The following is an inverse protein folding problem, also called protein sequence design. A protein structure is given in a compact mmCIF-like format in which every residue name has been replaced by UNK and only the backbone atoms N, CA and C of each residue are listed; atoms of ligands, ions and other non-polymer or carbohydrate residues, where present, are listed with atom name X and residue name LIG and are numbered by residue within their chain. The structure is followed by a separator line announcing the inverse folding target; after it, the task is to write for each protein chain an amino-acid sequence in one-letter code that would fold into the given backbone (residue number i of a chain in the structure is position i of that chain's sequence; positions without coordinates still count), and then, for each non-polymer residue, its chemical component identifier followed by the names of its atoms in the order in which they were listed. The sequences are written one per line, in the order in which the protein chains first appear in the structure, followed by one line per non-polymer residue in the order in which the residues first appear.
data_IF_248660214479
#
_entry.id   IF_248660214479
#
_cell.length_a   1.000
_cell.length_b   1.000
_cell.length_c   1.000
_cell.angle_alpha   90.00
_cell.angle_beta   90.00
_cell.angle_gamma   90.00
#
_symmetry.space_group_name_H-M   'P 1'
#
loop_
_entity.id
_entity.type
_entity.pdbx_description
1 polymer ?
#
# COMPACT_ATOMS: atom_id res chain seq x y z
N UNK A 1 -36.20 -41.82 27.59
CA UNK A 1 -35.68 -40.39 27.49
C UNK A 1 -34.91 -40.06 26.21
N UNK A 2 -35.05 -38.84 25.80
CA UNK A 2 -34.59 -38.79 24.77
C UNK A 2 -33.40 -37.62 24.96
N UNK A 3 -33.07 -38.08 24.99
CA UNK A 3 -30.86 -37.30 24.47
C UNK A 3 -30.77 -36.14 23.55
N UNK A 4 -31.39 -35.29 24.07
CA UNK A 4 -30.99 -34.27 23.48
C UNK A 4 -29.26 -33.64 22.92
N UNK A 5 -29.07 -33.73 21.73
CA UNK A 5 -27.97 -33.94 21.17
C UNK A 5 -27.58 -32.41 21.26
N UNK A 6 -26.48 -32.07 21.51
CA UNK A 6 -26.00 -30.58 21.80
C UNK A 6 -25.02 -30.62 20.55
N UNK A 7 -24.42 -29.84 19.52
CA UNK A 7 -25.55 -28.62 19.82
C UNK A 7 -27.32 -29.20 19.37
N UNK A 8 -28.08 -28.56 19.73
CA UNK A 8 -29.19 -28.22 19.08
C UNK A 8 -29.20 -27.63 17.50
N UNK A 9 -30.38 -28.18 16.42
CA UNK A 9 -29.62 -26.87 15.79
C UNK A 9 -30.45 -25.56 15.34
N UNK A 10 -31.27 -25.00 16.45
CA UNK A 10 -31.68 -23.88 16.53
C UNK A 10 -30.18 -23.21 17.35
N UNK A 11 -29.65 -23.75 18.17
CA UNK A 11 -28.33 -23.18 18.24
C UNK A 11 -27.58 -23.20 17.02
N UNK A 12 -27.00 -23.87 16.16
CA UNK A 12 -26.25 -24.04 14.85
C UNK A 12 -26.85 -22.57 14.20
N UNK A 13 -27.76 -22.51 14.02
CA UNK A 13 -28.45 -21.38 12.81
C UNK A 13 -28.29 -20.42 13.71
N UNK A 14 -28.21 -20.10 15.09
CA UNK A 14 -28.14 -18.69 15.52
C UNK A 14 -26.33 -18.49 15.75
N UNK A 15 -25.61 -19.07 15.91
CA UNK A 15 -24.01 -18.95 15.91
C UNK A 15 -23.63 -18.60 14.07
N UNK A 16 -24.30 -18.83 13.82
CA UNK A 16 -23.96 -18.82 12.29
C UNK A 16 -24.54 -17.90 11.76
N UNK A 17 -25.88 -16.97 12.10
CA UNK A 17 -26.68 -16.13 11.90
C UNK A 17 -25.19 -14.71 12.76
N UNK A 18 -25.27 -14.78 13.89
CA UNK A 18 -24.71 -13.35 14.69
C UNK A 18 -23.17 -13.91 14.10
N UNK A 19 -22.05 -14.60 13.52
CA UNK A 19 -21.12 -14.68 13.10
C UNK A 19 -21.41 -14.08 11.43
N UNK A 20 -22.07 -14.59 10.78
CA UNK A 20 -22.40 -13.70 9.44
C UNK A 20 -22.67 -12.46 10.03
N UNK A 21 -23.30 -11.92 10.80
CA UNK A 21 -23.80 -10.56 11.09
C UNK A 21 -22.49 -10.05 11.24
N UNK A 22 -21.82 -10.33 12.34
CA UNK A 22 -20.09 -9.95 12.58
C UNK A 22 -19.25 -9.79 11.38
N UNK A 23 -19.11 -10.96 10.33
CA UNK A 23 -18.36 -10.81 8.89
C UNK A 23 -18.91 -9.66 8.06
N UNK A 24 -20.09 -10.04 8.18
CA UNK A 24 -20.63 -8.61 6.85
C UNK A 24 -19.82 -7.47 6.67
N UNK A 25 -19.55 -6.81 7.41
CA UNK A 25 -18.69 -4.66 7.57
C UNK A 25 -17.48 -5.67 7.37
N UNK A 26 -16.84 -6.58 7.92
CA UNK A 26 -15.34 -6.90 7.01
C UNK A 26 -15.36 -7.26 5.50
N UNK A 27 -16.52 -7.96 5.34
CA UNK A 27 -16.22 -8.55 3.75
C UNK A 27 -16.56 -7.18 2.84
N UNK A 28 -17.54 -6.19 3.51
CA UNK A 28 -17.54 -4.84 2.50
C UNK A 28 -16.74 -4.60 2.47
N UNK A 29 -15.95 -4.24 3.62
CA UNK A 29 -14.91 -3.37 3.61
C UNK A 29 -13.67 -3.66 2.97
N UNK A 30 -13.28 -5.09 3.08
CA UNK A 30 -12.33 -5.92 2.65
C UNK A 30 -12.39 -5.68 1.13
N UNK A 31 -13.48 -6.46 0.95
CA UNK A 31 -14.10 -6.44 -1.11
C UNK A 31 -14.20 -5.31 -1.58
N UNK A 32 -14.52 -4.06 -1.15
CA UNK A 32 -13.81 -2.85 -1.74
C UNK A 32 -12.92 -2.71 -1.81
N UNK A 33 -12.28 -2.56 -0.62
CA UNK A 33 -10.50 -1.63 -0.57
C UNK A 33 -9.48 -2.73 -1.63
N UNK A 34 -10.00 -3.98 -1.37
CA UNK A 34 -9.46 -4.85 -2.11
C UNK A 34 -9.63 -5.08 -3.85
N UNK A 35 -10.96 -4.74 -4.13
CA UNK A 35 -11.22 -4.01 -5.57
C UNK A 35 -10.10 -2.79 -6.08
N UNK A 36 -10.03 -1.73 -4.89
CA UNK A 36 -9.72 -0.45 -5.44
C UNK A 36 -7.86 -1.01 -5.56
N UNK A 37 -7.72 -1.71 -4.86
CA UNK A 37 -6.21 -1.85 -4.57
C UNK A 37 -6.03 -2.55 -6.01
N UNK A 38 -6.50 -3.57 -6.76
CA UNK A 38 -6.48 -4.34 -8.18
C UNK A 38 -6.19 -3.04 -9.38
N UNK A 39 -6.94 -1.93 -8.92
CA UNK A 39 -6.57 -1.06 -10.05
C UNK A 39 -5.21 -0.17 -9.22
N UNK A 40 -4.43 -0.48 -8.97
CA UNK A 40 -2.97 -0.11 -8.27
C UNK A 40 -2.22 0.67 -9.58
N UNK A 41 -2.49 -0.17 -10.37
CA UNK A 41 -0.99 0.24 -11.29
C UNK A 41 -1.48 1.47 -11.66
N UNK A 42 -2.55 1.68 -12.25
CA UNK A 42 -3.50 2.63 -12.52
C UNK A 42 -3.82 4.00 -12.14
N UNK A 43 -3.95 3.75 -11.41
CA UNK A 43 -4.04 4.98 -9.96
C UNK A 43 -2.52 5.55 -9.90
N UNK A 44 -1.61 4.78 -9.89
CA UNK A 44 -0.40 5.09 -9.74
C UNK A 44 0.29 5.61 -10.85
N UNK A 45 0.06 5.25 -11.92
CA UNK A 45 0.87 5.70 -13.01
C UNK A 45 -0.20 7.12 -13.54
N UNK A 46 -1.65 7.49 -13.26
CA UNK A 46 -2.42 8.72 -13.45
C UNK A 46 -1.85 9.50 -12.34
N UNK A 47 -1.49 9.44 -11.31
CA UNK A 47 -0.79 9.97 -10.71
C UNK A 47 0.36 10.69 -10.77
N UNK A 48 1.16 9.67 -10.96
CA UNK A 48 2.58 10.10 -11.48
C UNK A 48 2.79 10.56 -12.67
N UNK A 49 1.81 10.87 -13.46
CA UNK A 49 2.02 10.84 -15.28
C UNK A 49 3.05 12.02 -15.48
N UNK A 50 3.02 12.85 -14.59
CA UNK A 50 4.00 14.39 -14.86
C UNK A 50 5.28 14.11 -14.58
N UNK A 51 5.60 12.92 -13.70
CA UNK A 51 6.97 12.19 -13.65
C UNK A 51 7.53 11.02 -14.60
N UNK A 52 6.15 10.86 -15.78
CA UNK A 52 6.87 9.55 -16.44
C UNK A 52 7.03 9.73 -18.02
N UNK A 53 6.56 11.16 -18.41
CA UNK A 53 6.79 11.81 -19.52
C UNK A 53 7.72 12.51 -19.10
N UNK A 54 8.62 12.63 -18.77
CA UNK A 54 9.62 13.65 -19.63
C UNK A 54 10.63 13.82 -20.80
N UNK A 55 11.06 14.70 -20.90
CA UNK A 55 11.62 15.05 -22.31
C UNK A 55 13.14 15.11 -21.83
N UNK A 56 13.77 13.32 -22.41
CA UNK A 56 14.84 13.30 -22.23
C UNK A 56 15.49 13.39 -23.71
N UNK A 57 17.11 14.21 -23.49
CA UNK A 57 17.71 14.52 -24.84
C UNK A 57 19.20 14.22 -24.53
N UNK A 58 19.62 13.97 -23.37
CA UNK A 58 20.96 13.64 -23.26
C UNK A 58 20.77 11.64 -21.96
N UNK A 59 22.06 11.85 -22.12
CA UNK A 59 23.03 10.00 -21.20
C UNK A 59 21.90 10.01 -20.27
N UNK A 60 21.03 9.20 -19.51
CA UNK A 60 20.73 9.30 -17.99
C UNK A 60 21.76 8.85 -17.54
N UNK A 61 21.99 9.40 -16.38
CA UNK A 61 22.93 8.89 -15.06
C UNK A 61 22.44 7.67 -14.70
N UNK A 62 23.80 6.89 -13.98
CA UNK A 62 23.62 5.86 -13.03
C UNK A 62 22.40 5.76 -12.15
N UNK A 63 22.06 4.55 -11.95
CA UNK A 63 21.13 4.70 -10.64
C UNK A 63 21.74 4.67 -9.08
N UNK A 64 23.11 4.81 -8.97
CA UNK A 64 23.90 4.99 -7.87
C UNK A 64 23.64 6.60 -7.69
N UNK A 65 23.99 7.37 -8.97
CA UNK A 65 24.15 8.89 -9.16
C UNK A 65 22.70 9.38 -8.26
N UNK A 66 21.50 8.77 -9.17
CA UNK A 66 20.38 9.25 -9.03
C UNK A 66 19.93 8.78 -7.63
N UNK A 67 20.35 7.37 -6.80
CA UNK A 67 20.15 7.57 -5.65
C UNK A 67 20.96 8.19 -4.72
N UNK A 68 22.15 8.58 -4.80
CA UNK A 68 23.33 9.87 -4.35
C UNK A 68 22.74 11.06 -4.17
N UNK A 69 22.15 11.47 -5.78
CA UNK A 69 21.39 12.88 -5.69
C UNK A 69 19.92 12.85 -4.15
N UNK A 70 19.28 11.47 -4.43
CA UNK A 70 17.98 11.40 -3.44
C UNK A 70 18.61 11.39 -2.46
N UNK A 71 19.75 10.73 -1.48
CA UNK A 71 20.00 11.05 -0.38
C UNK A 71 20.46 12.14 0.33
N UNK A 72 21.30 13.29 -0.82
CA UNK A 72 21.60 14.31 -0.66
C UNK A 72 20.63 15.40 -0.34
N UNK A 73 19.47 15.08 -0.56
CA UNK A 73 18.02 16.03 -0.55
C UNK A 73 17.78 15.62 1.40
N UNK A 74 17.89 14.65 1.83
CA UNK A 74 17.67 14.52 2.99
C UNK A 74 19.14 14.40 3.92
N UNK A 75 19.76 14.81 4.65
CA UNK A 75 21.01 14.96 5.19
C UNK A 75 20.66 13.40 6.14
N UNK A 76 21.40 12.50 6.71
CA UNK A 76 21.09 11.74 7.47
C UNK A 76 20.59 10.04 7.41
N UNK A 77 19.49 10.73 6.31
CA UNK A 77 18.82 9.40 5.52
C UNK A 77 19.32 8.15 5.34
N UNK A 78 18.90 7.45 5.40
CA UNK A 78 18.96 6.00 4.69
C UNK A 78 18.40 5.42 3.59
N UNK A 79 19.30 5.11 2.72
CA UNK A 79 18.46 4.50 1.57
C UNK A 79 17.35 3.00 1.83
N UNK A 80 16.13 3.22 1.11
CA UNK A 80 15.15 1.75 1.52
C UNK A 80 15.37 0.95 0.15
N UNK A 81 14.92 2.07 -0.96
CA UNK A 81 14.60 0.88 -2.44
C UNK A 81 14.64 2.13 -3.56
N UNK A 82 15.02 1.20 -4.64
CA UNK A 82 15.16 2.28 -6.05
C UNK A 82 14.42 1.48 -6.71
N UNK A 83 12.96 1.98 -7.13
CA UNK A 83 12.06 1.53 -8.51
C UNK A 83 12.54 1.94 -9.13
N UNK A 84 12.22 0.57 -10.54
CA UNK A 84 12.94 0.65 -11.49
C UNK A 84 11.49 1.55 -12.30
N UNK A 85 12.37 2.64 -13.26
CA UNK A 85 11.52 3.08 -14.10
C UNK A 85 10.47 2.17 -15.20
N UNK A 86 9.00 2.34 -15.33
CA UNK A 86 8.36 1.76 -16.10
C UNK A 86 8.41 2.21 -17.47
N UNK A 87 8.88 3.27 -18.26
CA UNK A 87 8.89 3.52 -19.29
C UNK A 87 10.03 4.68 -19.04
N UNK A 88 11.44 4.31 -20.46
CA UNK A 88 12.27 5.05 -20.75
C UNK A 88 12.33 6.73 -20.24
N UNK A 89 11.38 7.41 -20.34
CA UNK A 89 11.06 8.46 -19.94
C UNK A 89 10.80 9.08 -18.95
N UNK A 90 10.41 7.94 -17.60
CA UNK A 90 10.24 8.34 -16.59
C UNK A 90 11.63 8.58 -15.17
N UNK A 91 10.86 9.62 -14.43
CA UNK A 91 11.78 9.92 -13.51
C UNK A 91 11.99 8.61 -12.56
N UNK A 92 13.45 8.44 -12.17
CA UNK A 92 14.00 7.93 -11.30
C UNK A 92 13.15 7.61 -9.70
N UNK A 93 12.54 6.63 -9.17
CA UNK A 93 11.79 6.78 -7.70
C UNK A 93 12.81 6.01 -6.76
N UNK A 94 13.26 6.68 -6.04
CA UNK A 94 14.32 6.61 -4.80
C UNK A 94 13.07 6.95 -3.81
N UNK A 95 13.33 5.69 -2.67
CA UNK A 95 13.00 5.66 -1.18
C UNK A 95 13.78 5.75 0.07
N UNK A 96 13.63 6.72 0.41
CA UNK A 96 14.96 7.44 1.49
C UNK A 96 14.13 7.54 2.61
N UNK A 97 14.48 6.88 4.17
CA UNK A 97 14.29 6.92 5.33
C UNK A 97 14.29 8.06 5.98
N UNK A 98 14.25 9.04 6.07
CA UNK A 98 14.36 10.27 7.11
C UNK A 98 13.53 10.49 8.31
N UNK A 99 14.60 10.08 9.57
CA UNK A 99 14.41 9.68 10.73
C UNK A 99 13.47 8.35 10.66
N UNK A 100 12.14 8.51 11.33
CA UNK A 100 10.60 7.29 11.04
C UNK A 100 9.72 7.57 9.74
N UNK A 101 9.95 8.31 8.93
CA UNK A 101 9.23 8.60 8.06
C UNK A 101 9.39 8.21 6.38
N UNK A 102 9.47 7.16 5.76
CA UNK A 102 9.99 6.72 4.30
C UNK A 102 9.47 8.41 3.66
N UNK A 103 10.08 8.43 2.97
CA UNK A 103 9.90 9.82 1.84
C UNK A 103 10.52 9.42 0.20
N UNK A 104 9.20 8.93 -0.69
CA UNK A 104 9.90 9.21 -2.20
C UNK A 104 10.41 10.26 -2.38
N UNK A 105 11.42 10.26 -3.45
CA UNK A 105 11.70 10.95 -4.41
C UNK A 105 11.97 11.38 -5.52
N UNK A 106 11.25 12.15 -6.60
CA UNK A 106 11.15 11.26 -7.85
C UNK A 106 12.79 12.52 -8.34
N UNK A 107 13.62 11.67 -9.08
CA UNK A 107 14.58 11.87 -9.39
C UNK A 107 14.82 12.07 -11.12
N UNK A 108 15.07 13.43 -11.65
CA UNK A 108 15.31 12.79 -12.78
C UNK A 108 16.79 12.51 -13.48
N UNK A 109 16.51 11.55 -14.82
CA UNK A 109 17.48 10.86 -14.91
C UNK A 109 18.62 10.99 -15.29
N UNK A 110 18.85 12.67 -16.19
CA UNK A 110 20.31 13.12 -16.80
C UNK A 110 20.49 14.16 -15.77
N UNK A 111 19.83 14.92 -15.64
CA UNK A 111 20.40 16.64 -14.53
C UNK A 111 20.49 16.20 -13.30
N UNK A 112 19.50 14.63 -12.96
CA UNK A 112 20.02 14.43 -11.12
C UNK A 112 18.87 15.49 -10.36
N UNK A 113 18.11 16.09 -11.01
CA UNK A 113 16.93 17.56 -10.33
C UNK A 113 16.17 16.45 -9.84
N UNK A 114 15.93 17.28 -8.42
CA UNK A 114 14.47 16.35 -7.72
C UNK A 114 13.28 16.99 -8.20
N UNK A 115 12.90 16.80 -8.88
CA UNK A 115 11.14 16.34 -9.52
C UNK A 115 10.17 17.17 -8.42
N UNK A 116 10.09 15.94 -7.71
CA UNK A 116 9.05 16.28 -6.57
C UNK A 116 9.42 15.03 -5.55
N UNK A 117 9.07 15.36 -4.03
CA UNK A 117 9.25 14.71 -2.64
C UNK A 117 7.79 14.53 -2.06
N UNK A 118 7.47 13.23 -1.54
CA UNK A 118 6.36 12.80 -1.20
C UNK A 118 6.32 12.07 0.08
N UNK A 119 5.95 11.98 1.44
CA UNK A 119 5.49 10.98 1.95
C UNK A 119 4.88 9.90 1.78
N UNK A 120 5.84 8.49 1.54
CA UNK A 120 5.34 7.24 1.35
C UNK A 120 4.24 6.82 2.08
N UNK A 121 4.03 7.27 3.10
CA UNK A 121 2.98 6.76 4.04
C UNK A 121 1.24 7.76 3.78
N UNK A 122 1.75 8.85 2.99
CA UNK A 122 0.64 10.17 2.32
C UNK A 122 0.17 9.75 1.20
N UNK A 123 0.70 8.77 0.29
CA UNK A 123 -0.27 8.07 -1.13
C UNK A 123 -1.02 7.29 -0.54
N UNK A 124 -2.06 7.51 -1.46
CA UNK A 124 -3.55 6.88 -1.74
C UNK A 124 -3.49 5.52 -1.58
N UNK A 125 -2.41 4.69 -2.40
CA UNK A 125 -2.46 3.48 -2.30
C UNK A 125 -2.05 3.09 -1.12
N UNK A 126 -1.20 3.77 -0.44
CA UNK A 126 -0.59 2.93 1.27
C UNK A 126 -2.14 3.39 2.04
N UNK A 127 -2.73 3.92 2.44
CA UNK A 127 -3.99 4.32 3.07
C UNK A 127 -4.71 2.90 2.55
N UNK A 128 -5.12 2.94 1.42
CA UNK A 128 -6.31 1.69 0.77
C UNK A 128 -5.52 0.26 1.65
N UNK A 129 -3.97 -0.12 0.90
CA UNK A 129 -3.52 -0.84 1.58
C UNK A 129 -3.72 -1.16 3.15
N UNK A 130 -3.43 -0.13 3.94
CA UNK A 130 -3.55 -0.04 5.08
C UNK A 130 -4.84 -0.59 5.77
N UNK A 131 -6.01 -0.13 5.08
CA UNK A 131 -7.35 -0.08 5.30
C UNK A 131 -7.68 -1.63 4.48
N UNK A 132 -7.13 -2.26 4.17
CA UNK A 132 -7.57 -3.64 3.89
C UNK A 132 -6.72 -4.30 4.27
N UNK A 133 -5.36 -4.26 5.15
CA UNK A 133 -4.53 -5.13 5.66
C UNK A 133 -5.38 -4.91 7.51
N UNK A 134 -5.50 -3.70 8.00
CA UNK A 134 -5.36 -3.35 9.20
C UNK A 134 -6.61 -2.57 10.10
N UNK A 135 -7.63 -2.07 8.90
CA UNK A 135 -8.98 -1.33 9.14
C UNK A 135 -8.36 0.20 9.90
N UNK A 136 -7.27 0.51 9.08
CA UNK A 136 -6.47 1.73 9.64
C UNK A 136 -6.53 1.81 11.31
N UNK A 137 -6.70 0.69 12.09
CA UNK A 137 -6.18 0.73 13.60
C UNK A 137 -5.10 -0.02 13.96
N UNK A 138 -3.94 -0.33 12.58
CA UNK A 138 -2.56 -0.99 12.76
C UNK A 138 -2.91 -2.28 13.71
N UNK A 139 -2.17 -2.80 14.43
CA UNK A 139 -2.51 -4.73 15.05
C UNK A 139 -3.78 -4.76 15.49
N UNK A 140 -4.15 -4.10 16.26
CA UNK A 140 -5.81 -4.24 16.41
C UNK A 140 -6.82 -4.33 15.20
N UNK A 141 -6.53 -3.39 14.59
CA UNK A 141 -7.64 -4.21 13.26
C UNK A 141 -6.83 -5.24 12.54
N UNK A 142 -5.60 -5.56 12.59
CA UNK A 142 -4.97 -6.65 11.47
C UNK A 142 -5.87 -8.12 12.50
N UNK A 143 -5.83 -8.04 14.31
CA UNK A 143 -6.33 -9.28 14.66
C UNK A 143 -7.82 -9.23 14.35
N UNK A 144 -8.50 -8.11 14.42
CA UNK A 144 -10.10 -8.38 13.86
C UNK A 144 -10.06 -8.84 12.32
N UNK A 145 -9.69 -8.33 11.63
CA UNK A 145 -9.52 -9.02 10.46
C UNK A 145 -9.43 -10.42 10.02
N UNK A 146 -8.19 -11.20 10.76
CA UNK A 146 -7.79 -12.33 10.94
C UNK A 146 -9.29 -12.80 11.82
N UNK A 147 -9.52 -12.65 12.84
CA UNK A 147 -11.14 -13.05 13.67
C UNK A 147 -11.92 -13.44 12.52
N UNK A 148 -12.37 -12.17 11.72
CA UNK A 148 -13.71 -12.17 11.17
C UNK A 148 -13.04 -13.44 9.60
N UNK A 149 -12.06 -12.91 9.15
CA UNK A 149 -11.40 -14.64 7.91
C UNK A 149 -11.87 -15.88 8.51
N UNK A 150 -11.02 -15.87 9.96
CA UNK A 150 -11.39 -17.26 10.56
C UNK A 150 -12.94 -17.92 10.96
N UNK A 151 -13.90 -16.94 11.12
CA UNK A 151 -15.13 -17.42 10.86
C UNK A 151 -16.25 -16.96 9.88
N UNK A 152 -15.42 -16.88 8.91
CA UNK A 152 -15.58 -16.94 7.26
C UNK A 152 -16.08 -18.35 6.57
N UNK A 153 -15.14 -19.27 7.33
CA UNK A 153 -14.25 -20.40 6.85
C UNK A 153 -15.39 -21.60 7.55
#
# INVERSE_FOLDING_TARGET
MSTKSWPDYRAVWRWHFYAGLFCIPFVIVLSISGLIYLFKPQIEAWNDRNYDHLHLTGDMKSASQQVAAALATFPGSSFVNYELPEFDSSSARVVVKSGETPMRVYVHPESLQILHTVPENSRLMRWIFRLHGELLMGDRGSNLVELAACWTI
#
